data_IF_565780388487
#
_entry.id   IF_565780388487
#
_cell.length_a   1.000
_cell.length_b   1.000
_cell.length_c   1.000
_cell.angle_alpha   90.00
_cell.angle_beta   90.00
_cell.angle_gamma   90.00
#
_symmetry.space_group_name_H-M   'P 1'
#
loop_
_entity.id
_entity.type
_entity.pdbx_description
1 polymer ?
#
# COMPACT_ATOMS: atom_id res chain seq x y z
N UNK A 1 6.33 -8.47 -22.88
CA UNK A 1 5.06 -8.74 -22.31
C UNK A 1 5.11 -7.24 -20.96
N UNK A 2 3.77 -6.38 -21.12
CA UNK A 2 3.82 -5.51 -20.30
C UNK A 2 2.97 -5.93 -19.33
N UNK A 3 3.25 -5.89 -18.18
CA UNK A 3 2.64 -5.84 -17.06
C UNK A 3 1.43 -4.90 -16.93
N UNK A 4 0.49 -5.66 -16.22
CA UNK A 4 -1.24 -4.63 -16.42
C UNK A 4 -0.97 -3.48 -15.48
N UNK A 5 -0.46 -3.52 -14.00
CA UNK A 5 -0.44 -2.58 -13.16
C UNK A 5 1.06 -1.54 -13.53
N UNK A 6 0.99 -0.58 -13.46
CA UNK A 6 2.04 0.69 -13.94
C UNK A 6 1.65 1.28 -13.11
N UNK A 7 2.67 2.43 -13.02
CA UNK A 7 2.61 4.00 -12.57
C UNK A 7 2.07 4.84 -13.87
N UNK A 8 1.18 5.54 -13.04
CA UNK A 8 -0.06 6.81 -14.17
C UNK A 8 0.37 8.08 -13.71
N UNK A 9 -0.31 8.98 -14.61
CA UNK A 9 0.41 10.12 -14.60
C UNK A 9 -0.93 10.69 -13.80
N UNK A 10 -2.40 9.92 -13.77
CA UNK A 10 -3.53 10.54 -13.04
C UNK A 10 -3.19 11.03 -11.87
N UNK A 11 -3.96 12.18 -11.10
CA UNK A 11 -3.28 12.69 -9.76
C UNK A 11 -4.46 11.68 -8.69
N UNK A 12 -3.71 11.59 -7.67
CA UNK A 12 -3.76 11.02 -6.50
C UNK A 12 -5.67 11.83 -6.04
N UNK A 13 -5.25 13.05 -6.13
CA UNK A 13 -6.71 13.72 -5.92
C UNK A 13 -7.49 13.51 -6.76
N UNK A 14 -7.28 13.12 -8.05
CA UNK A 14 -8.36 12.96 -8.54
C UNK A 14 -9.02 11.46 -8.58
N UNK A 15 -8.74 10.96 -8.22
CA UNK A 15 -8.88 9.06 -8.47
C UNK A 15 -9.90 9.46 -6.56
N UNK A 16 -9.30 9.91 -5.73
CA UNK A 16 -9.82 10.16 -4.45
C UNK A 16 -11.20 10.86 -4.66
N UNK A 17 -11.52 12.04 -5.50
CA UNK A 17 -12.37 12.37 -5.84
C UNK A 17 -13.82 11.43 -6.10
N UNK A 18 -13.47 10.42 -6.60
CA UNK A 18 -14.35 9.34 -7.05
C UNK A 18 -14.94 8.54 -6.19
N UNK A 19 -14.49 8.48 -4.89
CA UNK A 19 -14.81 7.64 -4.10
C UNK A 19 -15.74 8.37 -3.38
N UNK A 20 -16.84 7.53 -2.00
CA UNK A 20 -17.86 8.11 -1.25
C UNK A 20 -17.13 9.16 -0.21
N UNK A 21 -17.64 9.50 0.50
CA UNK A 21 -16.90 11.03 1.42
C UNK A 21 -16.37 9.96 2.42
N UNK A 22 -16.48 9.11 2.95
CA UNK A 22 -16.09 8.18 4.17
C UNK A 22 -14.48 7.49 3.70
N UNK A 23 -14.97 6.70 2.54
CA UNK A 23 -13.37 6.58 1.80
C UNK A 23 -12.30 7.39 1.05
N UNK A 24 -12.65 8.48 0.44
CA UNK A 24 -12.21 9.77 0.13
C UNK A 24 -10.85 10.25 1.11
N UNK A 25 -12.16 9.98 2.56
CA UNK A 25 -11.79 11.24 3.79
C UNK A 25 -10.45 9.85 4.47
N UNK A 26 -10.70 8.71 4.17
CA UNK A 26 -9.57 7.72 4.60
C UNK A 26 -8.72 7.29 3.78
N UNK A 27 -8.93 7.47 2.31
CA UNK A 27 -7.50 7.63 1.34
C UNK A 27 -6.82 8.64 1.68
N UNK A 28 -7.27 10.27 1.68
CA UNK A 28 -6.45 11.30 2.21
C UNK A 28 -5.39 11.48 3.47
N UNK A 29 -6.22 10.28 4.57
CA UNK A 29 -5.21 10.16 5.49
C UNK A 29 -4.48 9.50 5.05
N UNK A 30 -4.95 8.06 4.20
CA UNK A 30 -3.31 7.41 4.40
C UNK A 30 -2.48 8.18 3.87
N UNK A 31 -2.90 8.47 2.76
CA UNK A 31 -1.49 8.99 1.61
C UNK A 31 -0.65 9.99 2.56
N UNK A 32 -1.03 10.48 3.53
CA UNK A 32 -0.37 11.52 4.55
C UNK A 32 0.67 10.35 5.84
N UNK A 33 0.00 9.42 5.69
CA UNK A 33 0.64 8.63 6.55
C UNK A 33 1.54 8.17 5.82
N UNK A 34 1.41 7.60 4.80
CA UNK A 34 2.24 6.64 3.98
C UNK A 34 3.42 7.77 3.46
N UNK A 35 3.25 8.73 3.06
CA UNK A 35 4.24 9.77 2.69
C UNK A 35 4.89 10.09 3.83
N UNK A 36 4.49 10.46 4.71
CA UNK A 36 5.17 10.90 6.25
C UNK A 36 6.15 9.59 6.43
N UNK A 37 5.61 8.81 6.38
CA UNK A 37 6.93 6.90 6.95
C UNK A 37 7.40 7.09 5.50
N UNK A 38 7.44 7.51 4.63
CA UNK A 38 8.11 7.05 3.47
C UNK A 38 8.98 8.01 2.76
N UNK A 39 8.78 9.65 3.16
CA UNK A 39 9.38 10.66 2.37
C UNK A 39 9.46 10.58 1.00
N UNK A 40 8.39 10.08 0.22
CA UNK A 40 8.31 10.03 -1.00
C UNK A 40 6.24 10.46 -0.99
N UNK A 41 6.20 10.77 -2.72
CA UNK A 41 5.09 11.27 -2.83
C UNK A 41 4.05 10.01 -3.52
N UNK A 42 3.06 10.22 -3.08
CA UNK A 42 1.99 9.27 -3.70
C UNK A 42 1.46 9.43 -5.35
N UNK A 43 2.10 8.28 -5.91
CA UNK A 43 1.52 8.18 -7.47
C UNK A 43 0.43 6.42 -7.48
N UNK A 44 -0.43 7.10 -8.41
CA UNK A 44 -1.50 6.23 -9.28
C UNK A 44 -0.45 5.20 -9.32
N UNK A 45 -0.88 3.50 -9.24
CA UNK A 45 -0.99 2.59 -9.99
C UNK A 45 -1.88 1.58 -10.35
N UNK A 46 -2.24 1.46 -12.06
CA UNK A 46 -3.10 0.92 -12.45
C UNK A 46 -4.46 1.86 -12.15
N UNK A 47 -5.69 1.59 -11.93
CA UNK A 47 -7.10 2.36 -11.93
C UNK A 47 -7.02 2.73 -10.40
N UNK A 48 -6.91 2.17 -9.25
CA UNK A 48 -7.41 1.89 -8.40
C UNK A 48 -6.18 1.48 -6.90
N UNK A 49 -5.04 1.75 -7.23
CA UNK A 49 -4.22 1.61 -6.50
C UNK A 49 -3.23 2.76 -6.22
N UNK A 50 -2.46 3.29 -4.92
CA UNK A 50 -1.68 4.04 -4.52
C UNK A 50 -0.51 3.61 -4.07
N UNK A 51 0.49 3.82 -4.59
CA UNK A 51 1.85 3.87 -4.99
C UNK A 51 2.94 4.45 -4.25
N UNK A 52 4.02 4.05 -3.46
CA UNK A 52 5.15 4.72 -2.80
C UNK A 52 6.57 4.25 -3.06
N UNK A 53 7.23 5.22 -3.91
CA UNK A 53 8.34 4.40 -4.22
C UNK A 53 8.02 2.99 -5.29
N UNK A 54 9.30 2.28 -5.85
CA UNK A 54 8.97 1.66 -6.28
C UNK A 54 10.71 0.68 -6.65
N UNK A 55 10.02 -0.54 -7.28
CA UNK A 55 11.28 -1.67 -6.98
C UNK A 55 11.44 -2.52 -8.14
N UNK A 56 12.60 -2.64 -8.94
CA UNK A 56 12.45 -4.10 -9.99
C UNK A 56 12.23 -4.88 -9.22
N UNK A 57 11.56 -6.21 -9.91
CA UNK A 57 11.73 -7.66 -9.71
C UNK A 57 11.87 -8.38 -11.10
N UNK A 58 12.48 -9.40 -10.89
CA UNK A 58 12.83 -10.71 -11.79
C UNK A 58 12.46 -11.79 -11.09
N UNK A 59 11.63 -12.80 -11.86
CA UNK A 59 11.63 -14.04 -11.70
C UNK A 59 12.28 -14.88 -12.27
N UNK A 60 12.60 -16.33 -11.47
CA UNK A 60 13.72 -17.28 -12.51
C UNK A 60 13.19 -17.73 -13.60
N UNK A 61 12.03 -17.43 -14.31
CA UNK A 61 11.63 -17.87 -15.32
C UNK A 61 12.00 -16.33 -16.40
N UNK A 62 12.74 -15.45 -15.94
CA UNK A 62 13.31 -14.00 -16.76
C UNK A 62 11.97 -13.44 -16.92
N UNK A 63 11.07 -13.48 -16.33
CA UNK A 63 9.80 -12.37 -16.43
C UNK A 63 10.25 -11.22 -15.34
N UNK A 64 10.03 -9.70 -15.13
CA UNK A 64 10.93 -8.61 -14.84
C UNK A 64 9.65 -7.43 -14.72
N UNK A 65 9.60 -6.71 -14.13
CA UNK A 65 8.93 -5.58 -13.81
C UNK A 65 9.09 -4.51 -12.74
N UNK A 66 8.19 -3.76 -12.42
CA UNK A 66 8.28 -2.87 -11.62
C UNK A 66 6.77 -3.15 -10.46
N UNK A 67 7.03 -2.78 -9.27
CA UNK A 67 6.04 -2.69 -8.57
C UNK A 67 6.26 -1.38 -7.22
N UNK A 68 5.18 -0.97 -6.69
CA UNK A 68 5.67 -0.15 -5.75
C UNK A 68 6.16 -0.98 -4.35
N UNK A 69 7.29 -0.44 -3.36
CA UNK A 69 7.35 -0.56 -2.54
C UNK A 69 6.47 -0.79 -1.36
N UNK A 70 5.41 0.18 -1.29
CA UNK A 70 4.01 0.58 -0.13
C UNK A 70 2.98 1.18 -1.33
N UNK A 71 2.36 0.29 -0.96
CA UNK A 71 0.57 0.61 -1.42
C UNK A 71 -0.17 0.73 -0.81
N UNK A 72 -1.53 0.91 -1.48
CA UNK A 72 -2.80 0.28 -0.57
C UNK A 72 -3.84 0.94 -1.69
N UNK A 73 -5.25 0.10 -1.44
CA UNK A 73 -6.29 0.54 -2.19
C UNK A 73 -7.11 0.50 -1.77
N UNK A 74 -7.46 1.93 -1.86
CA UNK A 74 -9.37 2.73 -1.09
C UNK A 74 -10.68 2.16 -1.79
N UNK A 75 -11.28 0.76 -1.50
CA UNK A 75 -12.57 -0.35 -2.41
C UNK A 75 -12.95 0.07 -1.65
N UNK A 76 -14.55 0.12 -2.46
CA UNK A 76 -15.46 -0.07 -1.68
C UNK A 76 -15.71 -1.43 -0.56
N UNK A 77 -15.51 -2.18 -0.74
CA UNK A 77 -15.88 -2.88 0.02
C UNK A 77 -15.05 -3.14 1.53
N UNK A 78 -13.60 -2.73 1.13
CA UNK A 78 -12.35 -2.85 1.98
C UNK A 78 -11.01 -1.74 1.74
N UNK A 79 -10.33 -1.43 2.88
CA UNK A 79 -8.91 -0.77 2.55
C UNK A 79 -8.08 -2.09 2.05
N UNK A 80 -7.42 -2.20 1.06
CA UNK A 80 -6.48 -3.39 0.88
C UNK A 80 -4.98 -2.51 0.82
N UNK A 81 -4.14 -3.27 2.06
CA UNK A 81 -2.88 -2.89 1.79
C UNK A 81 -2.25 -3.82 1.51
N UNK A 82 -0.87 -3.55 0.76
CA UNK A 82 0.14 -5.07 -0.31
C UNK A 82 1.40 -4.61 0.58
N UNK A 83 1.65 -6.30 0.71
CA UNK A 83 2.96 -6.04 1.05
C UNK A 83 3.48 -5.77 2.60
N UNK A 84 2.48 -5.88 3.23
CA UNK A 84 2.69 -5.65 5.38
C UNK A 84 2.74 -6.85 5.79
N UNK A 85 2.40 -7.79 5.58
CA UNK A 85 2.26 -9.03 6.32
C UNK A 85 4.01 -9.94 5.85
N UNK A 86 4.65 -9.34 5.10
CA UNK A 86 5.31 -10.53 4.36
C UNK A 86 7.01 -10.60 5.08
N UNK A 87 7.03 -9.91 5.96
CA UNK A 87 8.14 -9.34 6.71
C UNK A 87 8.35 -10.01 7.70
N UNK A 88 9.78 -10.56 7.92
CA UNK A 88 9.75 -10.57 9.51
C UNK A 88 9.04 -9.65 10.75
N UNK A 89 8.87 -9.48 11.60
CA UNK A 89 8.09 -8.79 12.68
C UNK A 89 6.83 -8.42 12.32
N UNK A 90 6.58 -8.48 11.00
CA UNK A 90 5.11 -7.99 10.91
C UNK A 90 3.58 -8.64 11.57
N UNK A 91 4.02 -10.08 11.59
CA UNK A 91 3.07 -10.88 12.53
C UNK A 91 2.61 -10.12 13.79
N UNK A 92 3.36 -9.94 14.20
CA UNK A 92 3.91 -9.32 16.12
C UNK A 92 3.06 -7.73 15.94
N UNK A 93 2.99 -7.13 14.95
CA UNK A 93 2.51 -5.61 14.41
C UNK A 93 0.87 -6.36 14.20
N UNK A 94 0.76 -7.17 12.72
CA UNK A 94 -1.02 -7.33 13.13
C UNK A 94 -1.28 -8.07 13.91
N UNK A 95 -1.21 -8.71 15.18
CA UNK A 95 -1.97 -9.43 16.23
C UNK A 95 -2.24 -7.60 16.85
N UNK A 96 -1.65 -6.30 16.92
CA UNK A 96 -1.71 -5.50 17.44
C UNK A 96 -2.37 -4.12 16.13
N UNK A 97 -2.70 -4.67 15.23
CA UNK A 97 -3.50 -4.23 14.49
C UNK A 97 -5.16 -3.24 14.77
N UNK A 98 -5.78 -4.24 15.38
CA UNK A 98 -7.01 -4.57 15.45
C UNK A 98 -7.57 -5.46 13.84
N UNK A 99 -9.41 -5.38 13.88
CA UNK A 99 -9.96 -6.12 12.80
C UNK A 99 -9.51 -6.05 12.01
N UNK A 100 -8.87 -7.37 10.91
CA UNK A 100 -8.46 -7.17 9.77
C UNK A 100 -8.55 -8.84 9.65
N UNK A 101 -8.55 -8.61 7.44
CA UNK A 101 -8.29 -10.54 7.42
C UNK A 101 -6.81 -10.34 6.52
N UNK A 102 -6.83 -11.42 6.21
CA UNK A 102 -5.03 -11.27 4.95
C UNK A 102 -5.66 -11.89 4.06
N UNK A 103 -4.99 -12.04 2.88
CA UNK A 103 -4.64 -12.70 1.77
C UNK A 103 -3.66 -12.80 1.39
N UNK A 104 -3.03 -13.45 0.74
CA UNK A 104 -1.79 -13.77 0.20
C UNK A 104 -0.73 -12.88 0.04
N UNK A 105 -1.00 -11.70 -0.32
CA UNK A 105 -0.25 -10.34 -0.32
C UNK A 105 -0.87 -9.36 0.36
N UNK A 106 -2.12 -9.18 1.24
CA UNK A 106 -2.56 -7.68 1.13
C UNK A 106 -3.29 -8.37 2.46
N UNK A 107 -3.29 -7.33 3.33
CA UNK A 107 -3.88 -6.98 4.55
C UNK A 107 -5.21 -6.16 3.97
N UNK A 108 -6.55 -6.62 5.10
CA UNK A 108 -7.64 -5.99 4.45
C UNK A 108 -8.70 -5.53 5.86
N UNK A 109 -8.75 -4.57 5.65
CA UNK A 109 -9.35 -3.57 6.36
C UNK A 109 -10.82 -3.05 6.25
N UNK A 110 -11.47 -3.22 7.37
CA UNK A 110 -12.99 -2.98 6.58
C UNK A 110 -13.68 -1.14 7.66
N UNK A 111 -12.65 -0.48 8.24
CA UNK A 111 -12.78 0.78 8.02
C UNK A 111 -11.13 1.43 8.96
N UNK A 112 -10.60 2.76 8.54
CA UNK A 112 -9.69 3.12 9.09
C UNK A 112 -9.84 3.54 10.53
N UNK A 113 -10.86 3.85 10.96
CA UNK A 113 -11.27 3.99 12.70
C UNK A 113 -11.23 2.94 13.65
N UNK A 114 -11.23 1.84 12.60
CA UNK A 114 -11.40 0.41 13.54
C UNK A 114 -9.73 -0.39 14.10
N UNK A 115 -8.75 0.54 13.41
CA UNK A 115 -7.65 -0.34 13.78
C UNK A 115 -6.57 1.45 14.38
N UNK A 116 -5.33 0.52 14.68
CA UNK A 116 -4.11 1.40 15.57
C UNK A 116 -3.40 1.84 14.48
N UNK A 117 -3.39 3.55 14.08
CA UNK A 117 -2.76 3.68 13.25
C UNK A 117 -1.18 3.88 13.12
N UNK A 118 -1.28 3.93 14.51
CA UNK A 118 0.65 3.99 14.86
C UNK A 118 1.27 2.13 14.50
N UNK A 119 0.32 1.24 14.66
CA UNK A 119 1.21 -0.05 14.71
C UNK A 119 0.65 0.41 12.90
N UNK A 120 -0.46 0.76 12.05
CA UNK A 120 -0.30 0.97 10.62
C UNK A 120 1.50 1.36 10.48
N UNK A 121 1.90 2.32 10.55
CA UNK A 121 2.81 3.36 10.41
C UNK A 121 4.14 2.66 10.97
N UNK A 122 4.10 1.62 11.72
CA UNK A 122 5.29 0.86 11.98
C UNK A 122 5.13 -0.53 11.09
N UNK A 123 4.05 -0.87 10.52
CA UNK A 123 3.74 -2.06 9.52
C UNK A 123 4.37 -1.52 8.18
N UNK A 124 4.23 -0.09 8.04
CA UNK A 124 4.66 0.74 6.58
C UNK A 124 6.01 0.75 6.74
N UNK A 125 6.46 1.24 7.42
CA UNK A 125 7.83 1.51 7.82
C UNK A 125 8.85 0.59 7.63
N UNK A 126 8.69 -0.60 8.42
CA UNK A 126 9.23 -1.94 8.20
C UNK A 126 9.09 -2.69 7.10
N UNK A 127 8.08 -2.93 6.09
CA UNK A 127 7.93 -2.81 4.63
C UNK A 127 8.82 -2.07 3.79
N UNK A 128 9.28 -0.51 4.34
CA UNK A 128 9.45 0.12 3.37
C UNK A 128 11.27 -0.30 3.66
N UNK A 129 11.50 -0.59 5.18
CA UNK A 129 13.20 -0.66 4.71
C UNK A 129 13.33 -1.94 4.76
N UNK A 130 12.98 -2.93 4.86
CA UNK A 130 12.70 -4.23 3.93
C UNK A 130 13.21 -4.01 2.26
N UNK A 131 12.16 -3.68 1.75
CA UNK A 131 12.19 -3.40 0.60
C UNK A 131 13.64 -2.35 0.06
N UNK A 132 13.75 -1.51 0.71
CA UNK A 132 14.83 -0.55 0.16
C UNK A 132 16.24 -1.67 -0.19
N UNK A 133 16.32 -2.54 0.11
CA UNK A 133 17.70 -3.34 -0.20
C UNK A 133 17.14 -4.34 -1.91
N UNK A 134 15.69 -4.00 -2.25
CA UNK A 134 15.57 -4.89 -3.45
C UNK A 134 15.28 -3.44 -3.94
N UNK A 135 15.59 -1.82 -3.61
CA UNK A 135 14.70 -1.27 -4.88
C UNK A 135 16.23 -0.68 -5.55
N UNK A 136 15.81 -0.46 -6.85
CA UNK A 136 16.29 0.46 -8.19
C UNK A 136 16.16 1.51 -8.14
#
# INVERSE_FOLDING_TARGET
MMQKTMPTEVPVSAFLATLDARRSAEGARLVELFSAETGVEAVMWGPSMIGFGQYAYRYASGHEGVWPRAAFSPRKAKLSFYGLQTHPGAAALLERLGPHTTGADCVYVNRLDAIDLDVLRDLVRLSWTVTEDTAV
#
